data_IF_315812398332
#
_entry.id   IF_315812398332
#
_cell.length_a   1.000
_cell.length_b   1.000
_cell.length_c   1.000
_cell.angle_alpha   90.00
_cell.angle_beta   90.00
_cell.angle_gamma   90.00
#
_symmetry.space_group_name_H-M   'P 1'
#
loop_
_entity.id
_entity.type
_entity.pdbx_description
1 polymer ?
#
# COMPACT_ATOMS: atom_id res chain seq x y z
N UNK A 1 6.79 2.46 -30.07
CA UNK A 1 5.36 2.41 -29.68
C UNK A 1 5.57 1.63 -28.18
N UNK A 2 4.45 2.39 -27.15
CA UNK A 2 4.33 2.23 -25.86
C UNK A 2 3.88 0.55 -25.71
N UNK A 3 2.80 -0.28 -26.41
CA UNK A 3 2.09 -1.16 -25.85
C UNK A 3 2.98 -2.39 -26.85
N UNK A 4 3.00 -3.19 -26.64
CA UNK A 4 3.62 -4.33 -27.39
C UNK A 4 2.31 -5.60 -27.12
N UNK A 5 2.43 -6.19 -28.14
CA UNK A 5 0.77 -7.68 -27.55
C UNK A 5 0.75 -7.91 -26.35
N UNK A 6 2.01 -8.31 -25.60
CA UNK A 6 1.48 -8.36 -23.74
C UNK A 6 1.29 -7.20 -23.21
N UNK A 7 1.44 -6.49 -23.33
CA UNK A 7 0.72 -5.32 -22.65
C UNK A 7 -0.30 -4.79 -22.72
N UNK A 8 -0.54 -4.98 -24.28
CA UNK A 8 -2.26 -5.24 -24.70
C UNK A 8 -3.24 -6.25 -24.07
N UNK A 9 -2.88 -7.16 -24.17
CA UNK A 9 -3.64 -8.51 -23.73
C UNK A 9 -3.57 -8.20 -22.02
N UNK A 10 -2.63 -7.55 -21.24
CA UNK A 10 -2.78 -7.55 -19.78
C UNK A 10 -3.90 -6.05 -19.86
N UNK A 11 -3.77 -4.81 -20.54
CA UNK A 11 -4.70 -3.62 -20.13
C UNK A 11 -5.76 -4.36 -20.81
N UNK A 12 -6.52 -5.09 -21.60
CA UNK A 12 -7.44 -5.63 -21.78
C UNK A 12 -8.11 -6.58 -20.36
N UNK A 13 -7.35 -7.29 -20.22
CA UNK A 13 -7.52 -8.07 -18.63
C UNK A 13 -7.87 -7.27 -17.61
N UNK A 14 -7.05 -6.20 -16.80
CA UNK A 14 -7.07 -5.59 -15.93
C UNK A 14 -8.61 -4.72 -16.64
N UNK A 15 -8.45 -4.02 -17.65
CA UNK A 15 -9.75 -3.43 -18.08
C UNK A 15 -11.37 -4.36 -18.04
N UNK A 16 -11.56 -5.51 -18.12
CA UNK A 16 -12.69 -6.27 -18.41
C UNK A 16 -12.53 -6.53 -16.56
N UNK A 17 -11.63 -7.08 -15.92
CA UNK A 17 -11.77 -6.95 -14.53
C UNK A 17 -12.54 -6.14 -13.91
N UNK A 18 -11.99 -4.55 -14.20
CA UNK A 18 -12.30 -3.30 -13.43
C UNK A 18 -13.60 -3.10 -13.98
N UNK A 19 -14.32 -3.67 -15.35
CA UNK A 19 -15.60 -3.38 -15.65
C UNK A 19 -16.46 -4.28 -15.17
N UNK A 20 -16.02 -5.92 -14.98
CA UNK A 20 -16.90 -6.34 -13.98
C UNK A 20 -16.90 -7.01 -12.94
N UNK A 21 -15.76 -6.63 -11.96
CA UNK A 21 -15.45 -6.76 -10.61
C UNK A 21 -15.56 -5.49 -9.82
N UNK A 22 -15.57 -4.00 -10.48
CA UNK A 22 -15.59 -2.83 -9.19
C UNK A 22 -16.55 -2.02 -10.21
N UNK A 23 -17.01 -1.44 -11.39
CA UNK A 23 -17.35 -1.00 -11.79
C UNK A 23 -18.75 -0.94 -11.28
N UNK A 24 -19.55 -2.06 -11.45
CA UNK A 24 -21.23 -2.53 -11.08
C UNK A 24 -21.41 -2.52 -9.36
N UNK A 25 -20.29 -2.15 -8.57
CA UNK A 25 -20.48 -2.21 -7.10
C UNK A 25 -20.04 -0.92 -6.92
N UNK A 26 -19.42 0.23 -7.89
CA UNK A 26 -18.76 1.04 -7.46
C UNK A 26 -19.43 2.48 -6.58
N UNK A 27 -21.03 2.34 -6.86
CA UNK A 27 -22.13 3.28 -6.11
C UNK A 27 -22.37 2.81 -4.92
N UNK A 28 -22.82 1.61 -4.53
CA UNK A 28 -22.86 0.85 -3.72
C UNK A 28 -21.60 1.24 -2.52
N UNK A 29 -20.92 0.89 -3.03
CA UNK A 29 -19.44 0.62 -2.29
C UNK A 29 -19.31 2.74 -1.76
N UNK A 30 -19.19 3.11 -2.37
CA UNK A 30 -19.31 4.44 -2.43
C UNK A 30 -20.34 5.15 -1.53
N UNK A 31 -21.66 4.72 -1.39
CA UNK A 31 -22.54 5.09 -0.28
C UNK A 31 -22.54 4.12 0.87
N UNK A 32 -21.45 3.34 0.72
CA UNK A 32 -20.88 2.38 2.19
C UNK A 32 -19.84 2.65 2.49
N UNK A 33 -19.27 3.58 1.82
CA UNK A 33 -17.82 4.23 2.38
C UNK A 33 -17.12 3.00 1.97
N UNK A 34 -16.88 1.65 1.82
CA UNK A 34 -15.92 1.02 1.60
C UNK A 34 -16.20 -0.28 0.48
N UNK A 35 -14.90 -0.65 0.30
CA UNK A 35 -15.23 -2.05 -0.95
C UNK A 35 -14.38 -3.20 -0.20
N UNK A 36 -15.16 -4.08 -0.38
CA UNK A 36 -14.75 -5.78 0.60
C UNK A 36 -12.96 -5.73 -0.31
N UNK A 37 -12.36 -5.04 0.66
CA UNK A 37 -10.34 -5.31 0.49
C UNK A 37 -10.10 -6.97 -0.21
N UNK A 38 -10.24 -7.93 1.07
CA UNK A 38 -10.05 -9.32 1.25
C UNK A 38 -11.12 -9.89 -0.43
N UNK A 39 -11.96 -10.15 -0.30
CA UNK A 39 -12.69 -10.51 -1.71
C UNK A 39 -11.96 -9.96 -2.95
N UNK A 40 -12.08 -8.35 -2.98
CA UNK A 40 -11.38 -8.24 -4.58
C UNK A 40 -9.88 -8.31 -4.73
N UNK A 41 -9.20 -8.36 -3.66
CA UNK A 41 -7.71 -8.87 -3.50
C UNK A 41 -7.41 -9.99 -4.00
N UNK A 42 -8.58 -10.91 -3.45
CA UNK A 42 -8.53 -12.49 -3.36
C UNK A 42 -8.89 -12.50 -5.17
N UNK A 43 -9.37 -12.06 -5.81
CA UNK A 43 -10.11 -12.24 -7.21
C UNK A 43 -8.85 -11.63 -8.38
N UNK A 44 -8.39 -10.31 -7.52
CA UNK A 44 -6.78 -10.11 -8.30
C UNK A 44 -6.09 -10.97 -8.52
N UNK A 45 -5.76 -11.86 -7.28
CA UNK A 45 -4.70 -12.54 -7.27
C UNK A 45 -4.81 -13.78 -8.24
N UNK A 46 -6.16 -14.21 -8.57
CA UNK A 46 -6.21 -14.89 -9.65
C UNK A 46 -5.88 -14.81 -10.72
N UNK A 47 -6.14 -13.59 -10.66
CA UNK A 47 -5.65 -13.08 -12.33
C UNK A 47 -3.88 -12.46 -11.80
N UNK A 48 -3.16 -12.71 -11.02
CA UNK A 48 -1.85 -12.58 -10.96
C UNK A 48 -1.73 -10.75 -10.63
N UNK A 49 -2.82 -10.10 -10.54
CA UNK A 49 -3.16 -8.39 -10.83
C UNK A 49 -2.28 -8.04 -9.31
N UNK A 50 -1.56 -8.91 -8.87
CA UNK A 50 -1.22 -8.02 -7.18
C UNK A 50 0.16 -8.29 -7.35
N UNK A 51 1.13 -8.77 -8.16
CA UNK A 51 2.68 -9.33 -8.57
C UNK A 51 2.67 -9.04 -9.59
N UNK A 52 2.75 -8.31 -10.33
CA UNK A 52 2.95 -7.67 -12.16
C UNK A 52 4.60 -7.49 -11.53
N UNK A 53 4.41 -6.61 -11.01
CA UNK A 53 6.41 -6.42 -11.04
C UNK A 53 7.03 -6.81 -9.40
N UNK A 54 6.43 -7.95 -8.83
CA UNK A 54 6.95 -8.72 -8.02
C UNK A 54 7.88 -9.86 -8.15
N UNK A 55 8.91 -10.45 -7.42
CA UNK A 55 9.71 -11.46 -8.34
C UNK A 55 9.00 -12.50 -8.43
N UNK A 56 9.89 -13.41 -9.16
CA UNK A 56 8.60 -14.79 -9.40
C UNK A 56 9.31 -15.66 -8.06
N UNK A 57 9.92 -15.49 -7.61
CA UNK A 57 10.48 -16.44 -6.18
C UNK A 57 9.42 -16.15 -4.89
N UNK A 58 8.49 -14.92 -5.30
CA UNK A 58 7.37 -15.29 -4.00
C UNK A 58 6.08 -15.02 -4.45
N UNK A 59 6.13 -15.45 -6.08
CA UNK A 59 4.73 -15.41 -6.75
C UNK A 59 4.19 -14.17 -7.52
N UNK A 60 4.90 -13.85 -7.52
CA UNK A 60 5.48 -12.30 -8.46
C UNK A 60 5.39 -12.80 -10.23
N UNK A 61 4.83 -12.03 -10.99
CA UNK A 61 5.40 -12.33 -12.59
C UNK A 61 6.97 -11.78 -12.74
N UNK A 62 7.58 -11.20 -12.16
CA UNK A 62 8.67 -10.31 -12.72
C UNK A 62 9.18 -9.38 -13.87
N UNK A 63 7.75 -9.25 -14.24
CA UNK A 63 7.73 -7.75 -15.26
C UNK A 63 8.38 -6.52 -15.03
N UNK A 64 8.70 -5.61 -15.75
CA UNK A 64 9.05 -4.53 -15.71
C UNK A 64 8.13 -3.12 -15.11
N UNK A 65 8.80 -2.04 -14.69
CA UNK A 65 7.50 -1.11 -13.95
C UNK A 65 6.55 -0.50 -15.18
N UNK A 66 6.86 -0.92 -16.85
CA UNK A 66 6.28 -0.10 -17.63
C UNK A 66 4.93 -1.02 -17.73
N UNK A 67 4.75 -2.52 -17.29
CA UNK A 67 3.52 -3.06 -16.86
C UNK A 67 2.60 -2.86 -15.69
N UNK A 68 3.20 -1.99 -14.96
CA UNK A 68 3.00 -1.77 -13.86
C UNK A 68 2.17 0.11 -14.04
N UNK A 69 2.46 0.41 -15.16
CA UNK A 69 1.55 1.58 -15.74
C UNK A 69 0.77 0.97 -16.65
N UNK A 70 1.21 0.24 -17.41
CA UNK A 70 -0.02 -0.49 -18.43
C UNK A 70 -1.48 -1.13 -17.52
N UNK A 71 -1.38 -1.59 -16.17
CA UNK A 71 -1.89 -2.15 -15.33
C UNK A 71 -2.62 -0.40 -14.76
N UNK A 72 -1.75 0.32 -13.94
CA UNK A 72 -2.60 1.61 -13.38
C UNK A 72 -3.25 2.38 -14.25
N UNK A 73 -2.70 2.72 -15.82
CA UNK A 73 -4.12 2.94 -16.60
C UNK A 73 -5.29 2.07 -16.94
N UNK A 74 -5.04 0.75 -17.00
CA UNK A 74 -6.24 0.00 -17.21
C UNK A 74 -7.33 -0.20 -16.46
N UNK A 75 -6.72 0.33 -15.30
CA UNK A 75 -7.86 -0.03 -13.55
C UNK A 75 -8.46 1.56 -13.49
N UNK A 76 -7.98 2.52 -14.46
CA UNK A 76 -9.15 3.87 -14.46
C UNK A 76 -10.28 3.54 -14.88
N UNK A 77 -10.77 2.59 -16.11
CA UNK A 77 -11.54 2.36 -16.15
C UNK A 77 -13.05 1.45 -15.27
N UNK A 78 -12.19 1.78 -13.91
CA UNK A 78 -13.06 1.36 -13.20
C UNK A 78 -14.42 2.45 -12.58
N UNK A 79 -14.17 3.67 -12.99
CA UNK A 79 -14.41 4.58 -12.80
C UNK A 79 -14.33 5.25 -11.21
N UNK A 80 -13.72 4.41 -10.40
CA UNK A 80 -13.78 4.46 -9.20
C UNK A 80 -12.28 5.23 -8.64
N UNK A 81 -11.77 5.81 -8.35
CA UNK A 81 -10.20 6.48 -7.97
C UNK A 81 -10.12 6.22 -6.47
N UNK A 82 -11.41 6.07 -5.87
CA UNK A 82 -10.94 5.62 -4.16
C UNK A 82 -10.60 3.91 -4.51
N UNK A 83 -11.06 3.42 -4.91
CA UNK A 83 -10.67 1.53 -5.40
C UNK A 83 -9.08 1.65 -5.75
N UNK A 84 -9.12 2.08 -6.84
CA UNK A 84 -7.63 2.34 -7.80
C UNK A 84 -6.64 2.83 -7.06
N UNK A 85 -6.96 4.00 -5.76
CA UNK A 85 -6.08 4.04 -4.80
C UNK A 85 -5.88 3.14 -4.17
N UNK A 86 -6.47 2.17 -3.11
CA UNK A 86 -6.23 1.34 -2.35
C UNK A 86 -5.87 -0.05 -3.23
N UNK A 87 -6.09 -0.17 -3.90
CA UNK A 87 -5.53 -1.38 -4.91
C UNK A 87 -4.01 -0.47 -4.38
N UNK A 88 -3.07 0.79 -5.50
CA UNK A 88 -2.18 1.08 -5.23
C UNK A 88 -1.49 1.42 -4.26
N UNK A 89 -2.19 1.37 -2.67
CA UNK A 89 -1.65 0.69 -1.43
C UNK A 89 -1.30 -0.66 -1.47
N UNK A 90 -1.55 -1.19 -1.62
CA UNK A 90 -1.44 -2.85 -1.91
C UNK A 90 -0.22 -3.07 -2.84
N UNK A 91 -0.43 -3.01 -4.12
CA UNK A 91 0.49 -3.05 -5.26
C UNK A 91 1.99 -1.98 -4.91
N UNK A 92 2.04 -1.08 -4.87
CA UNK A 92 2.87 0.08 -5.27
C UNK A 92 3.64 0.84 -3.97
N UNK A 93 2.50 0.70 -2.67
CA UNK A 93 3.27 1.51 -1.52
C UNK A 93 3.57 0.93 -0.54
N UNK A 94 2.50 0.12 -0.24
CA UNK A 94 3.37 -0.98 1.42
C UNK A 94 3.63 -2.33 1.24
N UNK A 95 4.12 -3.20 -0.53
CA UNK A 95 4.96 -3.67 -0.74
C UNK A 95 6.39 -3.65 -0.95
N UNK A 96 6.11 -2.39 -2.19
CA UNK A 96 7.97 -2.44 -2.74
C UNK A 96 9.01 -2.11 -1.84
N UNK A 97 9.07 -1.72 -0.68
CA UNK A 97 9.87 -1.54 0.40
C UNK A 97 10.34 -3.15 0.88
N UNK A 98 9.11 -3.62 1.22
CA UNK A 98 8.99 -5.20 1.78
C UNK A 98 9.97 -5.75 0.36
N UNK A 99 9.63 -5.73 -0.66
CA UNK A 99 10.03 -6.77 -1.99
C UNK A 99 11.41 -6.94 -2.11
N UNK A 100 12.31 -5.11 -2.30
CA UNK A 100 13.20 -4.77 -2.28
C UNK A 100 14.40 -5.42 -1.22
N UNK A 101 13.95 -5.24 0.22
CA UNK A 101 14.68 -5.21 0.63
C UNK A 101 14.44 -5.66 2.29
N UNK A 102 13.42 -6.43 2.18
CA UNK A 102 12.83 -7.25 3.44
C UNK A 102 14.04 -9.01 3.17
N UNK A 103 14.26 -9.57 4.54
CA UNK A 103 14.29 -10.81 4.28
C UNK A 103 13.55 -11.96 3.82
N UNK A 104 14.24 -12.70 3.87
CA UNK A 104 13.48 -13.74 3.11
C UNK A 104 12.29 -14.35 3.71
N UNK A 105 12.58 -14.57 5.13
CA UNK A 105 11.58 -14.84 5.92
C UNK A 105 10.42 -14.01 6.07
N UNK A 106 10.89 -12.66 6.25
CA UNK A 106 9.88 -11.34 5.93
C UNK A 106 9.09 -11.47 4.84
N UNK A 107 9.59 -12.01 3.47
CA UNK A 107 8.79 -12.10 2.48
C UNK A 107 7.60 -12.71 2.61
N UNK A 108 8.11 -14.15 2.56
CA UNK A 108 7.29 -15.14 3.05
C UNK A 108 6.10 -15.30 3.97
N UNK A 109 6.64 -14.23 5.13
CA UNK A 109 5.66 -14.13 6.06
C UNK A 109 4.43 -12.89 5.27
N UNK A 110 4.62 -12.39 4.60
CA UNK A 110 4.09 -10.85 4.64
C UNK A 110 3.63 -10.25 3.05
N UNK A 111 4.80 -10.92 2.01
CA UNK A 111 4.73 -10.51 0.72
C UNK A 111 4.10 -11.40 0.05
N UNK A 112 4.41 -12.74 0.26
CA UNK A 112 3.75 -13.67 -0.51
C UNK A 112 2.50 -13.91 -0.57
N UNK A 113 1.64 -13.67 0.48
CA UNK A 113 0.20 -13.65 1.35
C UNK A 113 -0.57 -12.24 0.17
N UNK A 114 0.29 -11.18 0.66
CA UNK A 114 -0.23 -10.46 -0.05
C UNK A 114 -0.42 -10.08 -1.34
N UNK A 115 0.55 -10.58 -2.34
CA UNK A 115 0.77 -11.16 -3.46
C UNK A 115 -0.72 -11.73 -3.89
N UNK A 116 -1.03 -12.86 -2.79
CA UNK A 116 -1.75 -13.87 -3.37
C UNK A 116 -3.37 -13.56 -2.86
N UNK A 117 -3.26 -12.25 -2.11
CA UNK A 117 -4.45 -11.37 -1.96
C UNK A 117 -5.21 -12.34 -0.61
N UNK A 118 -4.05 -13.18 0.32
CA UNK A 118 -4.48 -13.44 1.48
C UNK A 118 -4.29 -12.60 2.74
N UNK A 119 -4.00 -11.10 2.73
CA UNK A 119 -3.64 -10.57 3.60
C UNK A 119 -3.79 -8.98 2.52
N UNK A 120 -5.08 -7.79 3.42
CA UNK A 120 -4.95 -6.43 2.57
C UNK A 120 -3.71 -5.88 3.53
N UNK A 121 -3.03 -5.16 2.12
CA UNK A 121 -2.11 -4.01 3.50
C UNK A 121 -2.03 -2.79 3.29
N UNK A 122 -1.23 -1.87 4.22
CA UNK A 122 -1.58 -0.70 4.16
C UNK A 122 0.00 0.09 4.38
N UNK A 123 0.44 1.43 4.34
CA UNK A 123 1.38 2.25 4.62
C UNK A 123 1.32 3.24 5.36
N UNK A 124 1.95 3.42 6.44
CA UNK A 124 1.72 4.28 7.83
C UNK A 124 3.08 5.22 7.48
N UNK A 125 2.65 6.47 6.95
CA UNK A 125 3.84 7.56 6.99
C UNK A 125 3.46 8.80 7.78
N UNK A 126 2.24 9.46 7.66
CA UNK A 126 1.97 10.39 7.55
C UNK A 126 1.51 10.76 8.78
N UNK A 127 1.76 11.64 9.67
CA UNK A 127 1.42 12.36 11.26
C UNK A 127 0.41 13.22 11.34
N UNK A 128 -0.20 13.76 12.16
CA UNK A 128 -1.26 14.87 12.37
C UNK A 128 -0.58 15.70 12.37
N UNK A 129 0.91 15.88 12.57
CA UNK A 129 1.33 17.38 12.39
C UNK A 129 2.58 17.39 11.40
N UNK A 130 2.27 16.61 10.50
CA UNK A 130 3.32 16.46 9.33
C UNK A 130 2.75 15.08 8.33
N UNK A 131 3.30 15.58 7.03
CA UNK A 131 2.66 14.19 6.14
C UNK A 131 4.06 15.23 4.47
N UNK A 132 3.77 16.47 4.66
CA UNK A 132 4.86 17.39 3.81
C UNK A 132 6.29 16.51 3.52
N UNK A 133 6.46 17.08 5.51
CA UNK A 133 8.36 16.56 5.99
C UNK A 133 7.82 15.63 6.31
N UNK A 134 8.61 14.24 5.40
CA UNK A 134 8.27 13.41 6.19
C UNK A 134 9.81 13.36 7.33
N UNK A 135 10.22 14.12 7.22
CA UNK A 135 11.49 13.89 8.02
C UNK A 135 11.24 14.64 9.59
N UNK A 136 10.23 15.09 9.71
CA UNK A 136 9.82 15.60 11.01
C UNK A 136 8.54 14.70 11.99
N UNK A 137 8.79 13.22 11.19
CA UNK A 137 8.19 12.12 11.95
C UNK A 137 8.29 12.19 13.40
N UNK A 138 7.40 11.75 14.55
CA UNK A 138 7.47 11.57 15.47
C UNK A 138 7.27 10.06 16.79
N UNK A 139 6.60 9.18 16.02
CA UNK A 139 6.63 8.19 16.11
C UNK A 139 7.77 7.28 16.18
N UNK A 140 8.04 6.78 17.40
CA UNK A 140 9.42 6.10 17.19
C UNK A 140 9.06 4.19 18.03
N UNK A 141 10.18 3.83 17.88
CA UNK A 141 10.41 2.53 18.42
C UNK A 141 11.93 2.22 19.02
N UNK A 142 11.43 1.80 20.51
CA UNK A 142 12.53 1.70 21.12
C UNK A 142 12.77 0.67 21.10
N UNK A 143 14.38 -0.13 21.27
CA UNK A 143 14.33 -1.43 21.17
C UNK A 143 14.70 -1.95 22.67
N UNK A 144 13.91 -2.81 22.94
CA UNK A 144 13.93 -3.73 24.16
C UNK A 144 14.74 -5.37 23.53
N UNK A 145 15.51 -5.54 24.51
CA UNK A 145 16.05 -6.71 24.27
C UNK A 145 15.67 -7.40 22.22
N UNK A 146 15.05 -8.46 22.27
CA UNK A 146 15.51 -8.81 20.77
C UNK A 146 13.77 -8.49 19.84
N UNK A 147 12.86 -7.16 20.74
CA UNK A 147 11.96 -6.21 19.99
C UNK A 147 12.24 -4.90 19.91
N UNK A 148 11.11 -4.15 19.38
CA UNK A 148 10.88 -2.60 19.46
C UNK A 148 9.95 -2.63 19.92
N UNK A 149 9.52 -1.94 21.19
CA UNK A 149 8.18 -1.39 21.49
C UNK A 149 8.04 0.10 20.73
N UNK A 150 6.93 0.25 20.19
CA UNK A 150 6.54 1.14 19.29
C UNK A 150 5.16 2.46 20.06
N UNK A 151 5.54 3.34 19.42
CA UNK A 151 4.69 4.64 20.37
C UNK A 151 4.50 5.34 19.44
N UNK A 152 3.38 6.20 19.28
CA UNK A 152 2.79 7.45 18.67
C UNK A 152 1.58 6.80 17.88
N UNK A 153 1.06 7.87 16.89
CA UNK A 153 -0.17 7.87 15.63
C UNK A 153 0.92 8.21 14.41
N UNK A 154 -0.14 7.67 13.39
CA UNK A 154 -0.35 7.71 12.27
C UNK A 154 -1.53 8.29 11.26
N UNK A 155 -2.30 8.81 10.56
CA UNK A 155 -2.97 9.78 10.27
C UNK A 155 -3.25 9.88 8.91
N UNK A 156 -4.32 9.31 8.08
CA UNK A 156 -5.12 9.21 7.11
C UNK A 156 -4.35 8.33 6.58
N UNK A 157 -4.75 6.99 7.08
CA UNK A 157 -3.82 5.49 6.17
C UNK A 157 -5.14 4.97 5.99
N UNK A 158 -4.72 4.48 4.54
CA UNK A 158 -5.82 4.31 3.59
C UNK A 158 -5.57 2.25 3.89
N UNK A 159 -6.64 1.95 3.68
CA UNK A 159 -7.04 0.80 3.69
C UNK A 159 -6.78 0.16 5.36
N UNK A 160 -6.55 1.06 6.41
CA UNK A 160 -6.62 0.69 7.80
C UNK A 160 -7.12 0.05 8.10
N UNK A 161 -8.36 -0.29 8.34
CA UNK A 161 -10.13 -0.75 8.88
C UNK A 161 -9.62 -2.43 8.28
N UNK A 162 -9.16 -2.12 7.15
CA UNK A 162 -9.30 -3.62 6.51
C UNK A 162 -8.37 -4.46 6.30
N UNK A 163 -6.92 -3.44 6.73
CA UNK A 163 -5.19 -4.11 6.74
C UNK A 163 -4.73 -4.90 8.00
N UNK A 164 -4.46 -6.47 7.48
CA UNK A 164 -3.81 -7.42 7.97
C UNK A 164 -2.51 -7.03 8.75
N UNK A 165 -1.59 -5.88 7.90
CA UNK A 165 -0.71 -5.73 8.50
C UNK A 165 -0.65 -4.05 7.55
N UNK A 166 0.55 -3.31 8.43
CA UNK A 166 0.73 -1.99 8.45
C UNK A 166 2.66 -1.41 8.06
N UNK A 167 2.67 -1.48 6.82
CA UNK A 167 4.24 -1.03 6.44
C UNK A 167 4.52 0.66 7.40
N UNK A 168 5.07 0.30 8.33
CA UNK A 168 4.75 2.04 9.58
C UNK A 168 6.68 2.57 9.19
N UNK A 169 6.70 3.74 8.84
CA UNK A 169 7.87 4.49 9.19
C UNK A 169 7.95 4.85 10.79
N UNK A 170 8.81 4.69 11.36
CA UNK A 170 9.15 5.33 12.70
C UNK A 170 10.55 5.39 13.26
N UNK A 171 10.60 6.60 14.07
CA UNK A 171 12.07 6.44 14.46
C UNK A 171 12.89 5.67 15.43
N UNK A 172 13.79 4.98 15.13
CA UNK A 172 14.53 3.88 15.62
C UNK A 172 15.58 4.38 16.51
N UNK A 173 16.36 5.54 15.94
CA UNK A 173 17.41 5.93 16.50
C UNK A 173 17.51 7.80 17.19
N UNK A 174 18.20 8.03 17.67
CA UNK A 174 18.66 9.68 18.12
C UNK A 174 19.70 9.94 16.57
N UNK A 175 19.31 10.08 15.84
CA UNK A 175 20.15 10.45 14.74
C UNK A 175 19.68 11.45 13.55
N UNK A 176 20.37 11.93 12.90
CA UNK A 176 19.89 12.70 11.67
C UNK A 176 18.19 12.41 11.59
N UNK A 177 17.60 13.00 11.43
CA UNK A 177 16.23 13.11 10.51
C UNK A 177 15.68 12.06 9.20
N UNK A 178 16.82 12.22 8.58
CA UNK A 178 16.99 11.23 7.77
C UNK A 178 17.79 9.92 7.15
N UNK A 179 18.58 9.71 8.92
CA UNK A 179 19.26 8.57 8.90
C UNK A 179 18.54 7.91 10.35
N UNK A 180 17.75 7.97 10.63
CA UNK A 180 17.25 7.33 12.01
C UNK A 180 16.11 7.18 12.08
N UNK A 181 15.27 7.10 10.65
CA UNK A 181 13.78 5.51 10.45
C UNK A 181 14.10 4.58 10.04
N UNK A 182 13.00 3.84 10.17
CA UNK A 182 13.22 2.46 9.81
C UNK A 182 11.74 1.76 9.61
N UNK A 183 11.85 0.77 7.90
CA UNK A 183 10.41 0.81 7.80
C UNK A 183 9.97 -0.81 8.87
N UNK A 184 8.95 -0.92 9.47
CA UNK A 184 8.36 -1.24 10.03
C UNK A 184 7.09 -2.23 9.65
N UNK A 185 7.07 -3.41 9.54
CA UNK A 185 5.72 -4.61 9.04
C UNK A 185 5.13 -4.51 10.97
N UNK A 186 3.90 -4.12 11.33
CA UNK A 186 3.25 -3.95 12.24
C UNK A 186 1.65 -4.41 11.80
N UNK A 187 1.71 -6.35 12.15
CA UNK A 187 0.47 -6.86 11.96
C UNK A 187 -0.52 -5.83 12.91
N UNK A 188 -1.88 -5.71 12.40
CA UNK A 188 -2.69 -5.02 12.68
C UNK A 188 -3.30 -5.35 13.83
N UNK A 189 -3.61 -6.77 14.27
CA UNK A 189 -4.13 -7.27 15.09
C UNK A 189 -3.19 -7.61 16.68
N UNK A 190 -1.72 -7.10 16.64
CA UNK A 190 -0.86 -7.06 17.82
C UNK A 190 -1.73 -5.98 19.01
N UNK A 191 -1.37 -6.36 19.55
CA UNK A 191 -1.97 -5.69 21.15
C UNK A 191 -0.82 -4.31 20.99
N UNK A 192 -2.10 -3.22 21.22
CA UNK A 192 -1.73 -2.08 21.50
C UNK A 192 -1.85 -1.26 20.11
N UNK A 193 -2.00 -1.54 19.17
CA UNK A 193 -2.48 -1.19 17.86
C UNK A 193 -3.91 -1.06 18.10
N UNK A 194 -4.41 0.19 17.62
CA UNK A 194 -5.57 0.87 17.36
C UNK A 194 -5.92 1.23 16.62
N UNK A 195 -6.96 0.85 15.70
CA UNK A 195 -7.56 1.56 14.23
C UNK A 195 -8.81 2.32 15.13
N UNK A 196 -8.48 4.02 14.60
CA UNK A 196 -9.32 4.63 14.69
C UNK A 196 -11.07 5.06 13.96
N UNK A 197 -11.45 5.93 14.12
CA UNK A 197 -12.72 5.34 13.01
C UNK A 197 -12.31 5.84 11.77
N UNK A 198 -13.46 5.41 10.67
CA UNK A 198 -13.09 5.97 9.42
C UNK A 198 -13.39 7.48 9.56
N UNK A 199 -12.22 8.00 8.48
CA UNK A 199 -12.51 9.60 7.96
C UNK A 199 -13.42 9.52 6.84
N UNK A 200 -14.53 10.66 7.06
CA UNK A 200 -15.80 10.42 6.44
C UNK A 200 -14.80 12.29 5.34
N UNK A 201 -14.69 11.63 4.11
CA UNK A 201 -13.99 12.25 3.03
C UNK A 201 -14.56 12.81 2.35
N UNK A 202 -14.41 14.09 1.47
CA UNK A 202 -14.82 14.69 0.53
C UNK A 202 -15.23 13.79 -1.06
N UNK A 203 -14.32 13.15 -1.21
CA UNK A 203 -14.08 12.12 -2.26
C UNK A 203 -13.05 11.01 -1.46
N UNK A 204 -12.73 9.86 -2.89
CA UNK A 204 -12.08 8.48 -2.88
C UNK A 204 -13.13 8.06 -1.67
N UNK A 205 -14.35 7.92 -1.70
CA UNK A 205 -14.77 7.77 -0.49
C UNK A 205 -14.85 6.36 0.01
N UNK A 206 -15.22 4.81 -1.13
CA UNK A 206 -14.93 4.23 -1.50
C UNK A 206 -13.66 3.24 -0.64
N UNK A 207 -12.28 3.70 -0.90
CA UNK A 207 -11.21 3.61 -0.02
C UNK A 207 -11.54 4.26 1.86
N UNK A 208 -11.18 3.00 2.42
CA UNK A 208 -11.54 3.51 3.68
C UNK A 208 -9.93 4.48 3.94
N UNK A 209 -10.01 5.28 4.89
CA UNK A 209 -8.85 5.86 5.91
C UNK A 209 -9.31 6.79 7.08
N UNK A 210 -7.92 5.90 8.11
CA UNK A 210 -8.10 5.65 9.70
C UNK A 210 -7.28 6.66 10.06
N UNK A 211 -6.87 6.94 11.05
CA UNK A 211 -5.86 7.11 12.09
C UNK A 211 -6.00 5.87 12.34
N UNK A 212 -4.52 5.68 12.35
CA UNK A 212 -3.54 4.54 13.46
C UNK A 212 -2.77 4.87 14.63
N UNK A 213 -2.78 4.04 16.05
CA UNK A 213 -2.13 4.44 17.29
C UNK A 213 -1.77 3.43 17.58
N UNK A 214 -0.57 3.67 18.40
CA UNK A 214 0.07 2.84 18.54
C UNK A 214 0.93 3.16 20.45
N UNK A 215 0.68 2.13 21.16
CA UNK A 215 0.31 2.16 22.69
C UNK A 215 1.22 1.17 23.00
N UNK A 216 2.66 0.99 23.27
CA UNK A 216 3.59 0.35 23.84
C UNK A 216 3.30 -1.13 23.09
N UNK A 217 3.31 -0.97 21.58
CA UNK A 217 3.01 -2.07 20.67
C UNK A 217 4.52 -3.08 20.69
N UNK A 218 4.55 -3.87 20.84
CA UNK A 218 5.20 -4.66 20.98
C UNK A 218 5.97 -5.65 19.96
N UNK A 219 7.17 -5.76 19.28
CA UNK A 219 7.27 -6.11 17.67
C UNK A 219 8.72 -6.85 17.54
N UNK A 220 8.49 -8.03 17.36
CA UNK A 220 10.30 -8.88 17.14
C UNK A 220 11.33 -7.46 15.68
N UNK A 221 12.30 -7.40 15.76
CA UNK A 221 13.07 -6.69 15.08
C UNK A 221 13.45 -7.38 14.01
N UNK A 222 13.42 -8.27 13.75
CA UNK A 222 12.95 -9.18 12.50
C UNK A 222 11.95 -8.69 11.11
N UNK A 223 11.03 -7.66 12.12
CA UNK A 223 9.84 -7.52 11.43
C UNK A 223 9.76 -5.87 10.64
N UNK A 224 11.63 -5.76 10.65
CA UNK A 224 12.41 -4.31 10.33
C UNK A 224 12.44 -4.72 8.70
N UNK A 225 12.04 -3.91 7.76
CA UNK A 225 12.34 -3.92 6.46
C UNK A 225 13.70 -3.92 6.19
N UNK A 226 15.14 -4.40 5.40
CA UNK A 226 16.23 -3.48 5.55
C UNK A 226 17.21 -3.59 6.59
N UNK A 227 17.76 -2.55 6.66
CA UNK A 227 18.63 -2.06 7.67
C UNK A 227 18.19 -0.76 8.17
N UNK A 228 18.15 -0.91 9.66
CA UNK A 228 17.97 0.20 10.60
C UNK A 228 18.62 1.82 9.97
N UNK A 229 17.39 2.21 10.00
CA UNK A 229 18.14 4.14 9.57
C UNK A 229 18.03 3.85 8.69
N UNK A 230 17.35 3.43 7.82
CA UNK A 230 17.52 3.49 5.99
C UNK A 230 15.89 3.66 5.62
N UNK A 231 15.14 3.46 6.41
CA UNK A 231 14.04 3.51 6.09
C UNK A 231 13.38 4.94 5.33
N UNK A 232 14.22 6.16 5.79
CA UNK A 232 13.66 7.70 4.41
C UNK A 232 14.31 7.00 3.34
N UNK A 233 15.16 6.29 2.78
CA UNK A 233 15.83 6.32 2.10
C UNK A 233 15.02 5.44 1.30
N UNK A 234 14.59 4.32 2.08
CA UNK A 234 13.79 3.15 1.27
C UNK A 234 12.17 4.12 0.71
N UNK A 235 11.66 4.52 1.68
CA UNK A 235 10.36 5.36 1.79
C UNK A 235 10.72 6.63 0.10
N UNK A 236 11.88 7.44 0.12
CA UNK A 236 11.71 8.52 -0.89
C UNK A 236 12.10 7.79 -2.46
N UNK A 237 12.83 6.43 -2.81
CA UNK A 237 12.73 5.86 -3.37
C UNK A 237 11.36 5.08 -4.19
N UNK A 238 11.02 4.63 -3.11
CA UNK A 238 9.44 4.22 -3.42
C UNK A 238 8.14 4.61 -3.56
N UNK A 239 8.46 6.41 -3.26
CA UNK A 239 7.31 7.71 -3.43
C UNK A 239 8.06 7.65 -5.09
N UNK A 240 8.77 7.36 -6.09
CA UNK A 240 8.75 7.97 -7.02
C UNK A 240 7.86 6.70 -7.99
N UNK A 241 8.05 5.69 -8.19
CA UNK A 241 7.12 4.61 -8.66
C UNK A 241 5.70 5.28 -8.04
N UNK A 242 5.38 5.00 -6.89
CA UNK A 242 3.79 4.91 -6.22
C UNK A 242 3.13 6.53 -6.88
N UNK A 243 3.97 7.49 -6.88
CA UNK A 243 3.41 8.86 -7.88
C UNK A 243 3.10 8.77 -9.43
N UNK A 244 3.58 7.51 -10.07
CA UNK A 244 3.58 7.10 -11.33
C UNK A 244 2.60 6.56 -11.48
N UNK A 245 2.00 5.44 -10.56
CA UNK A 245 1.10 4.63 -10.56
C UNK A 245 -0.04 6.02 -10.39
N UNK A 246 -0.38 6.41 -9.42
CA UNK A 246 -1.49 7.44 -8.88
C UNK A 246 -1.67 8.40 -10.24
N UNK A 247 -0.81 8.61 -10.70
CA UNK A 247 -0.92 9.63 -11.98
C UNK A 247 -1.30 8.96 -13.35
N UNK A 248 -0.63 7.92 -13.91
CA UNK A 248 -1.45 7.18 -14.45
C UNK A 248 -2.82 6.47 -14.44
N UNK A 249 -3.44 6.02 -13.35
CA UNK A 249 -4.62 5.67 -13.36
C UNK A 249 -5.73 6.92 -13.35
N UNK A 250 -4.97 7.98 -12.95
CA UNK A 250 -5.83 9.75 -12.60
C UNK A 250 -6.43 9.79 -13.78
N UNK A 251 -5.18 10.23 -14.50
CA UNK A 251 -4.99 10.75 -16.04
C UNK A 251 -6.55 9.84 -17.18
N UNK A 252 -6.49 9.17 -16.90
CA UNK A 252 -7.43 8.21 -17.82
C UNK A 252 -8.78 8.83 -17.34
N UNK A 253 -9.17 8.61 -15.65
CA UNK A 253 -10.60 9.00 -15.42
C UNK A 253 -10.95 9.83 -15.26
N UNK A 254 -9.80 11.14 -15.33
CA UNK A 254 -10.07 13.17 -15.82
C UNK A 254 -10.19 13.07 -17.16
N UNK A 255 -9.63 12.37 -18.21
CA UNK A 255 -9.58 12.71 -19.49
C UNK A 255 -10.58 12.07 -20.03
N UNK A 256 -11.65 10.88 -19.90
CA UNK A 256 -13.02 10.25 -19.76
C UNK A 256 -13.83 11.46 -19.47
N UNK A 257 -13.78 12.59 -18.88
CA UNK A 257 -14.74 13.27 -18.53
C UNK A 257 -14.79 14.69 -19.37
N UNK A 258 -13.52 15.04 -20.18
CA UNK A 258 -13.17 15.60 -20.90
C UNK A 258 -13.98 15.46 -22.77
N UNK A 259 -14.57 14.03 -22.44
CA UNK A 259 -14.49 13.80 -23.97
C UNK A 259 -16.38 13.78 -24.19
N UNK A 260 -17.08 13.98 -23.02
CA UNK A 260 -18.21 14.59 -22.84
C UNK A 260 -18.44 15.91 -22.72
#
# INVERSE_FOLDING_TARGET
>A
MYLNEEKKALYETVKEFARNEIKPFAEEWENNGFFPAHDLFKKMAELDLLGITKDEDYGGMGLDYSYGIVFAEALGHADDCGIVTAIGVQTDMATPALERYGSNELKQEFLVPAIKGDMVTSVAISEHGGGSDVSALKTNAIKKDDDYIINGQKMWITNATQADYICTLVNTSEGSSHKNKSLIIIPSNTKGVTIGPKIDKLGLRTSDTAPVYFDNVCIPQRYRIGREGEGFKMQMEQFQEERLFLAASCLLYTSDAADE
#
